data_IF_120636501065
#
_entry.id   IF_120636501065
#
_cell.length_a   1.000
_cell.length_b   1.000
_cell.length_c   1.000
_cell.angle_alpha   90.00
_cell.angle_beta   90.00
_cell.angle_gamma   90.00
#
_symmetry.space_group_name_H-M   'P 1'
#
loop_
_entity.id
_entity.type
_entity.pdbx_description
1 polymer ?
#
# COMPACT_ATOMS: atom_id res chain seq x y z
N UNK A 1 7.85 -24.81 6.66
CA UNK A 1 8.68 -23.87 7.85
C UNK A 1 9.65 -23.19 6.83
N UNK A 2 9.57 -21.82 6.86
CA UNK A 2 10.30 -20.95 6.05
C UNK A 2 9.16 -20.42 5.07
N UNK A 3 8.08 -20.49 4.87
CA UNK A 3 6.90 -19.41 3.99
C UNK A 3 6.99 -18.10 4.72
N UNK A 4 6.56 -18.39 5.78
CA UNK A 4 6.25 -16.80 6.68
C UNK A 4 7.40 -16.14 6.46
N UNK A 5 8.80 -16.72 6.66
CA UNK A 5 10.19 -15.82 6.87
C UNK A 5 10.78 -15.44 5.61
N UNK A 6 10.06 -16.40 3.83
CA UNK A 6 10.62 -16.11 2.67
C UNK A 6 9.32 -14.59 2.38
N UNK A 7 7.79 -14.23 2.47
CA UNK A 7 7.27 -13.69 2.44
C UNK A 7 6.84 -12.60 3.39
N UNK A 8 7.08 -12.74 4.33
CA UNK A 8 6.95 -11.72 5.44
C UNK A 8 7.82 -11.07 6.53
N UNK A 9 9.34 -11.82 6.48
CA UNK A 9 10.05 -11.04 7.38
C UNK A 9 10.54 -9.66 7.19
N UNK A 10 10.14 -9.49 6.23
CA UNK A 10 11.04 -7.61 6.14
C UNK A 10 9.13 -6.90 7.04
N UNK A 11 8.55 -7.33 7.01
CA UNK A 11 7.15 -6.62 7.41
C UNK A 11 7.13 -6.57 9.67
N UNK A 12 7.20 -8.37 9.04
CA UNK A 12 7.24 -8.65 10.47
C UNK A 12 8.76 -8.21 11.45
N UNK A 13 10.00 -7.70 10.57
CA UNK A 13 10.74 -6.99 11.74
C UNK A 13 10.38 -5.45 11.87
N UNK A 14 9.45 -5.20 10.75
CA UNK A 14 9.08 -3.83 11.12
C UNK A 14 8.24 -3.18 11.78
N UNK A 15 6.98 -4.24 12.20
CA UNK A 15 6.17 -4.63 13.16
C UNK A 15 6.27 -4.42 14.64
N UNK A 16 7.89 -5.58 14.43
CA UNK A 16 8.63 -5.85 15.92
C UNK A 16 9.08 -4.40 16.33
N UNK A 17 9.81 -3.66 15.17
CA UNK A 17 10.96 -2.63 15.90
C UNK A 17 10.07 -1.67 16.41
N UNK A 18 8.52 -1.84 16.04
CA UNK A 18 7.64 -0.90 16.48
C UNK A 18 6.88 -1.04 18.42
N UNK A 19 7.32 -2.32 18.36
CA UNK A 19 6.58 -3.08 19.66
C UNK A 19 5.36 -3.79 19.07
N UNK A 20 5.06 -4.37 17.86
CA UNK A 20 3.66 -5.08 18.33
C UNK A 20 4.34 -6.13 17.85
N UNK A 21 3.34 -7.12 18.26
CA UNK A 21 3.06 -8.47 18.79
C UNK A 21 3.05 -9.20 17.44
N UNK A 22 4.02 -9.72 16.61
CA UNK A 22 4.10 -10.89 15.50
C UNK A 22 4.36 -11.82 15.65
N UNK A 23 3.98 -13.09 15.22
CA UNK A 23 3.91 -14.77 15.64
C UNK A 23 3.85 -14.88 14.17
N UNK A 24 4.82 -15.98 13.47
CA UNK A 24 4.92 -17.09 12.64
C UNK A 24 4.16 -18.47 13.36
N UNK A 25 3.38 -18.84 12.02
CA UNK A 25 3.06 -20.33 12.30
C UNK A 25 3.01 -20.98 11.33
N UNK A 26 3.79 -22.14 11.32
CA UNK A 26 4.21 -23.08 10.40
C UNK A 26 3.16 -24.17 11.01
N UNK A 27 2.14 -24.11 9.80
CA UNK A 27 1.18 -25.55 9.64
C UNK A 27 1.51 -27.01 9.72
N UNK A 28 2.91 -26.82 8.96
CA UNK A 28 3.01 -28.72 9.20
C UNK A 28 5.03 -28.42 9.26
N UNK A 29 5.44 -29.69 10.15
CA UNK A 29 6.82 -29.64 10.72
C UNK A 29 7.62 -29.36 9.24
N UNK A 30 7.56 -30.01 8.18
CA UNK A 30 8.40 -29.95 7.32
C UNK A 30 9.66 -30.86 6.59
N UNK A 31 9.08 -32.37 7.55
CA UNK A 31 9.68 -33.23 7.40
C UNK A 31 9.92 -33.93 6.17
N UNK A 32 9.58 -34.01 4.99
CA UNK A 32 10.16 -34.18 3.73
C UNK A 32 11.20 -33.46 2.65
N UNK A 33 10.96 -32.23 3.37
CA UNK A 33 11.55 -31.17 2.61
C UNK A 33 12.93 -31.00 2.29
N UNK A 34 13.59 -32.36 2.39
CA UNK A 34 15.18 -32.29 2.58
C UNK A 34 15.21 -33.51 1.39
N UNK A 35 16.90 -33.71 0.88
CA UNK A 35 17.20 -34.90 0.06
C UNK A 35 17.67 -35.94 0.74
N UNK A 36 18.05 -35.63 1.63
CA UNK A 36 18.98 -36.34 2.58
C UNK A 36 18.63 -36.46 3.89
N UNK A 37 18.01 -35.81 4.33
CA UNK A 37 17.27 -35.49 5.89
C UNK A 37 15.78 -35.65 5.59
N UNK A 38 15.06 -36.92 6.76
CA UNK A 38 13.42 -36.57 6.98
C UNK A 38 12.92 -36.86 8.24
N UNK A 39 11.51 -36.90 8.52
CA UNK A 39 11.16 -37.21 9.86
C UNK A 39 11.57 -36.45 10.79
N UNK A 40 10.95 -37.05 11.94
CA UNK A 40 11.34 -35.79 13.12
C UNK A 40 12.84 -35.50 13.49
N UNK A 41 14.01 -36.27 12.55
CA UNK A 41 15.03 -35.92 12.49
C UNK A 41 15.15 -34.05 12.32
N UNK A 42 14.84 -34.09 11.00
CA UNK A 42 14.39 -32.67 9.98
C UNK A 42 13.34 -31.95 10.66
N UNK A 43 12.24 -32.09 11.14
CA UNK A 43 11.45 -31.53 11.77
C UNK A 43 11.69 -30.40 13.58
N UNK A 44 12.58 -30.98 13.79
CA UNK A 44 13.50 -30.94 15.10
C UNK A 44 14.41 -29.74 14.83
N UNK A 45 15.04 -29.94 13.89
CA UNK A 45 15.89 -29.12 13.23
C UNK A 45 15.82 -27.88 12.65
N UNK A 46 13.94 -28.05 11.69
CA UNK A 46 13.76 -26.94 11.19
C UNK A 46 13.03 -26.19 12.47
N UNK A 47 12.51 -26.56 13.30
CA UNK A 47 12.19 -26.12 14.60
C UNK A 47 13.42 -25.13 15.15
N UNK A 48 14.07 -25.75 15.38
CA UNK A 48 15.77 -24.59 15.89
C UNK A 48 16.08 -23.54 15.08
N UNK A 49 15.59 -23.76 13.75
CA UNK A 49 16.25 -22.90 12.63
C UNK A 49 15.12 -21.89 12.99
N UNK A 50 13.52 -21.70 12.48
CA UNK A 50 12.87 -20.86 12.70
C UNK A 50 12.87 -20.45 13.71
N UNK A 51 13.39 -20.86 15.03
CA UNK A 51 13.31 -20.19 16.08
C UNK A 51 14.46 -19.33 16.26
N UNK A 52 15.70 -19.73 15.72
CA UNK A 52 16.73 -18.92 15.44
C UNK A 52 15.89 -17.66 14.78
N UNK A 53 15.87 -17.62 13.15
CA UNK A 53 15.09 -16.52 12.67
C UNK A 53 14.10 -15.88 13.32
N UNK A 54 13.11 -16.67 14.26
CA UNK A 54 12.09 -15.48 15.28
C UNK A 54 12.80 -14.74 16.45
N UNK A 55 14.24 -15.26 16.98
CA UNK A 55 15.06 -14.13 17.71
C UNK A 55 15.55 -13.61 16.96
N UNK A 56 16.37 -13.59 15.74
CA UNK A 56 16.49 -12.48 14.74
C UNK A 56 15.67 -11.11 14.52
N UNK A 57 14.14 -11.74 14.10
CA UNK A 57 13.61 -11.08 13.95
C UNK A 57 13.01 -9.73 14.73
N UNK A 58 12.94 -10.41 16.21
CA UNK A 58 12.51 -10.11 17.51
C UNK A 58 10.43 -10.41 17.16
N UNK A 59 10.45 -12.21 17.03
CA UNK A 59 8.58 -12.43 16.89
C UNK A 59 9.20 -13.95 17.46
N UNK A 60 7.94 -13.98 17.25
CA UNK A 60 7.39 -15.38 18.15
C UNK A 60 7.10 -16.44 17.00
N UNK A 61 7.51 -17.42 16.83
CA UNK A 61 6.93 -18.67 16.29
C UNK A 61 6.80 -20.13 16.65
N UNK A 62 6.13 -20.57 16.13
CA UNK A 62 5.32 -22.05 16.37
C UNK A 62 4.73 -23.23 15.38
N UNK A 63 5.71 -24.21 15.49
CA UNK A 63 5.75 -25.16 14.35
C UNK A 63 4.54 -26.25 14.62
N UNK A 64 3.57 -26.48 13.91
CA UNK A 64 2.36 -27.56 13.98
C UNK A 64 2.90 -28.89 14.11
N UNK A 65 2.63 -30.06 14.54
CA UNK A 65 2.45 -31.84 14.77
C UNK A 65 1.87 -31.89 13.90
N UNK A 66 2.55 -31.37 12.68
CA UNK A 66 1.56 -31.75 10.97
C UNK A 66 2.37 -32.09 10.14
N UNK A 67 2.10 -33.90 9.26
CA UNK A 67 3.27 -33.88 8.93
C UNK A 67 3.12 -33.20 7.61
N UNK A 68 4.11 -33.11 6.31
CA UNK A 68 4.52 -31.66 5.47
C UNK A 68 3.83 -32.98 4.30
N UNK A 69 3.11 -32.29 3.66
CA UNK A 69 2.34 -32.79 2.38
C UNK A 69 0.95 -33.22 3.12
N UNK A 70 0.69 -33.65 4.39
CA UNK A 70 -0.31 -34.80 4.88
C UNK A 70 -1.44 -33.25 5.31
N UNK A 71 -1.01 -32.25 5.06
CA UNK A 71 -2.20 -30.82 5.62
C UNK A 71 -3.45 -31.35 5.03
N UNK A 72 -4.82 -31.78 5.96
CA UNK A 72 -6.21 -31.66 5.11
C UNK A 72 -6.92 -30.51 5.73
N UNK A 73 -8.12 -30.23 4.82
CA UNK A 73 -8.85 -28.98 5.21
C UNK A 73 -9.71 -29.70 6.11
N UNK A 74 -9.53 -29.82 7.23
CA UNK A 74 -10.77 -30.76 7.87
C UNK A 74 -11.46 -29.50 8.64
N UNK A 75 -12.63 -30.30 9.63
CA UNK A 75 -13.16 -29.45 10.54
C UNK A 75 -11.96 -29.03 11.44
N UNK A 76 -11.16 -30.41 11.73
CA UNK A 76 -10.29 -30.05 13.14
C UNK A 76 -9.49 -29.27 12.45
N UNK A 77 -8.67 -29.43 12.16
CA UNK A 77 -7.77 -28.44 11.05
C UNK A 77 -8.25 -26.78 11.51
N UNK A 78 -9.45 -26.76 10.81
CA UNK A 78 -10.45 -25.54 10.89
C UNK A 78 -10.05 -24.64 12.12
N UNK A 79 -10.56 -25.76 13.40
CA UNK A 79 -10.49 -25.59 14.82
C UNK A 79 -9.11 -24.84 15.15
N UNK A 80 -8.03 -25.79 14.78
CA UNK A 80 -7.20 -25.73 15.17
C UNK A 80 -6.37 -23.97 14.65
N UNK A 81 -6.90 -23.64 13.98
CA UNK A 81 -6.35 -22.20 13.20
C UNK A 81 -7.08 -21.21 13.64
N UNK A 82 -8.99 -21.54 14.01
CA UNK A 82 -9.31 -20.68 15.07
C UNK A 82 -8.85 -20.59 16.43
N UNK A 83 -8.82 -21.09 16.67
CA UNK A 83 -8.20 -21.37 18.27
C UNK A 83 -6.75 -20.62 18.15
N UNK A 84 -5.65 -20.52 17.62
CA UNK A 84 -4.45 -20.06 17.31
C UNK A 84 -4.60 -18.30 16.87
N UNK A 85 -5.83 -18.14 15.65
CA UNK A 85 -5.90 -16.56 15.83
C UNK A 85 -6.58 -16.03 17.11
N UNK A 86 -7.15 -16.65 18.10
CA UNK A 86 -8.09 -16.36 19.37
C UNK A 86 -7.19 -15.93 20.59
N UNK A 87 -6.24 -16.97 20.25
CA UNK A 87 -5.15 -17.56 21.66
C UNK A 87 -4.65 -16.04 21.59
N UNK A 88 -4.03 -15.74 20.18
CA UNK A 88 -3.20 -14.60 19.95
C UNK A 88 -4.10 -13.46 20.08
N UNK A 89 -4.67 -13.28 19.77
CA UNK A 89 -5.85 -12.42 19.45
C UNK A 89 -5.94 -11.33 18.15
N UNK A 90 -5.52 -11.81 17.34
CA UNK A 90 -4.57 -11.40 15.96
C UNK A 90 -5.54 -10.17 15.75
N UNK A 91 -4.60 -8.70 15.49
CA UNK A 91 -5.55 -7.98 14.73
C UNK A 91 -5.08 -7.98 13.00
N UNK A 92 -4.32 -9.12 12.19
CA UNK A 92 -3.66 -9.59 11.00
C UNK A 92 -3.46 -10.83 10.96
N UNK A 93 -4.00 -11.29 9.95
CA UNK A 93 -3.47 -12.78 9.47
C UNK A 93 -3.13 -12.57 7.78
N UNK A 94 -1.50 -12.88 8.00
CA UNK A 94 -1.15 -13.25 6.50
C UNK A 94 -1.11 -14.67 6.36
N UNK A 95 -1.27 -15.19 5.17
CA UNK A 95 -1.42 -16.29 4.77
C UNK A 95 -1.30 -16.81 3.00
N UNK A 96 -1.73 -17.73 2.70
CA UNK A 96 -1.64 -18.57 1.20
C UNK A 96 -3.13 -17.63 0.83
N UNK A 97 -2.72 -17.59 -0.79
CA UNK A 97 -3.97 -17.94 -1.38
C UNK A 97 -4.30 -19.48 -1.47
N UNK A 98 -5.90 -19.28 -2.07
CA UNK A 98 -5.88 -20.93 -2.03
C UNK A 98 -5.79 -21.87 -3.60
N UNK A 99 -4.78 -21.35 -4.49
CA UNK A 99 -4.25 -21.88 -5.22
C UNK A 99 -2.67 -21.41 -6.00
N UNK A 100 -2.41 -22.76 -5.09
CA UNK A 100 -1.01 -22.58 -5.13
C UNK A 100 -0.29 -24.12 -5.85
N UNK A 101 0.54 -24.59 -6.11
CA UNK A 101 1.11 -25.28 -6.57
C UNK A 101 1.22 -26.73 -5.87
N UNK A 102 1.47 -26.56 -3.98
CA UNK A 102 1.58 -26.94 -3.31
C UNK A 102 0.64 -27.12 -2.92
N UNK A 103 -0.06 -28.58 -2.15
CA UNK A 103 -1.65 -28.76 -1.85
C UNK A 103 -1.58 -28.17 -0.51
N UNK A 104 -0.79 -28.46 0.80
CA UNK A 104 -0.50 -27.65 1.55
C UNK A 104 -0.29 -26.04 1.90
N UNK A 105 -0.08 -25.52 0.79
CA UNK A 105 -0.62 -23.91 1.02
C UNK A 105 -1.79 -23.44 0.77
N UNK A 106 -2.54 -24.44 -0.30
CA UNK A 106 -4.18 -24.43 -1.06
C UNK A 106 -4.53 -24.60 0.33
N UNK A 107 -4.29 -25.37 0.72
CA UNK A 107 -5.11 -26.19 2.34
C UNK A 107 -4.88 -24.91 3.91
N UNK A 108 -4.19 -24.65 3.72
CA UNK A 108 -3.64 -23.18 4.82
C UNK A 108 -4.49 -22.30 4.48
N UNK A 109 -4.67 -21.76 2.72
CA UNK A 109 -5.73 -20.55 2.50
C UNK A 109 -6.94 -20.92 2.43
N UNK A 110 -7.81 -22.52 2.60
CA UNK A 110 -8.60 -22.77 2.90
C UNK A 110 -8.99 -22.56 3.99
N UNK A 111 -8.11 -23.06 5.21
CA UNK A 111 -8.67 -23.58 6.50
C UNK A 111 -8.69 -21.83 6.42
N UNK A 112 -7.74 -20.82 6.69
CA UNK A 112 -7.73 -19.78 7.02
C UNK A 112 -8.77 -18.72 6.78
N UNK A 113 -9.47 -19.00 5.59
CA UNK A 113 -10.54 -18.42 4.69
C UNK A 113 -12.16 -18.95 5.96
N UNK A 114 -11.77 -20.51 5.48
CA UNK A 114 -12.92 -20.83 6.62
C UNK A 114 -13.37 -20.42 7.85
N UNK A 115 -12.15 -20.21 8.82
CA UNK A 115 -11.74 -19.69 9.88
C UNK A 115 -12.40 -18.17 10.27
N UNK A 116 -11.77 -17.45 9.32
CA UNK A 116 -12.31 -16.05 9.20
C UNK A 116 -13.70 -15.72 9.71
N UNK A 117 -14.30 -16.14 9.00
CA UNK A 117 -15.70 -16.16 9.13
C UNK A 117 -16.55 -16.66 10.45
N UNK A 118 -16.14 -17.02 11.12
CA UNK A 118 -16.56 -17.94 12.55
C UNK A 118 -15.22 -18.03 13.44
N UNK A 119 -14.69 -16.65 13.61
CA UNK A 119 -13.48 -16.76 14.53
C UNK A 119 -13.88 -15.81 15.06
N UNK A 120 -15.14 -15.10 15.29
CA UNK A 120 -15.87 -14.06 16.20
C UNK A 120 -17.05 -14.93 16.66
N UNK A 121 -17.44 -15.96 16.35
CA UNK A 121 -18.24 -16.65 16.66
C UNK A 121 -18.25 -17.76 18.26
N UNK A 122 -19.10 -16.93 19.38
CA UNK A 122 -18.56 -17.92 20.72
C UNK A 122 -18.73 -19.40 20.73
N UNK A 123 -19.28 -19.63 20.00
CA UNK A 123 -19.83 -21.52 19.98
C UNK A 123 -18.95 -21.93 19.38
N UNK A 124 -18.25 -21.38 18.36
CA UNK A 124 -17.67 -22.27 17.84
C UNK A 124 -15.64 -22.43 18.47
N UNK A 125 -15.22 -23.25 18.72
CA UNK A 125 -13.72 -23.16 19.81
C UNK A 125 -14.02 -22.56 21.23
N UNK A 126 -15.20 -23.20 22.12
CA UNK A 126 -16.13 -22.29 22.77
C UNK A 126 -14.54 -22.32 24.23
N UNK A 127 -13.70 -22.93 24.32
CA UNK A 127 -12.74 -22.79 25.30
C UNK A 127 -11.67 -21.87 24.94
N UNK A 128 -12.20 -21.06 23.80
CA UNK A 128 -10.95 -19.58 23.22
C UNK A 128 -12.19 -18.63 23.76
N UNK A 129 -11.51 -17.86 23.87
CA UNK A 129 -12.25 -16.20 23.74
C UNK A 129 -12.40 -16.01 22.60
N UNK A 130 -13.56 -15.33 21.63
CA UNK A 130 -13.39 -14.94 20.69
C UNK A 130 -12.50 -13.31 20.49
N UNK A 131 -12.07 -12.89 18.98
CA UNK A 131 -11.38 -12.17 18.87
C UNK A 131 -12.31 -10.79 19.15
N UNK A 132 -11.26 -10.02 19.88
CA UNK A 132 -12.63 -8.62 20.05
C UNK A 132 -13.01 -7.40 18.76
N UNK A 133 -12.51 -7.88 18.04
CA UNK A 133 -12.87 -8.13 16.46
C UNK A 133 -12.31 -8.62 15.58
N UNK A 134 -13.34 -8.80 14.18
CA UNK A 134 -13.13 -9.79 13.07
C UNK A 134 -11.34 -9.01 12.39
N UNK A 135 -10.10 -9.98 12.71
CA UNK A 135 -9.12 -9.44 12.11
C UNK A 135 -8.95 -9.22 10.34
N UNK A 136 -8.22 -8.67 9.83
CA UNK A 136 -7.76 -8.30 8.27
C UNK A 136 -7.02 -9.16 8.64
N UNK A 137 -7.44 -10.00 7.30
CA UNK A 137 -7.11 -10.98 6.32
C UNK A 137 -6.57 -10.85 5.16
N UNK A 138 -4.92 -11.24 4.85
CA UNK A 138 -3.96 -10.99 3.72
C UNK A 138 -3.53 -12.11 3.30
N UNK A 139 -3.45 -12.06 1.95
CA UNK A 139 -2.85 -13.38 1.19
C UNK A 139 -1.32 -13.10 1.04
N UNK A 140 -0.09 -13.78 1.31
CA UNK A 140 1.00 -12.81 0.74
C UNK A 140 1.21 -13.37 -1.04
N UNK A 141 2.13 -12.33 -1.43
CA UNK A 141 2.70 -12.68 -2.51
C UNK A 141 2.65 -13.98 -3.33
N UNK A 142 2.33 -14.16 -4.79
CA UNK A 142 2.50 -14.98 -5.34
C UNK A 142 2.89 -14.86 -6.79
N UNK A 143 2.97 -15.98 -7.97
CA UNK A 143 2.83 -15.75 -9.32
C UNK A 143 1.98 -16.08 -9.85
N UNK A 144 0.81 -17.23 -8.66
CA UNK A 144 -0.35 -17.39 -10.13
C UNK A 144 -0.85 -16.60 -10.87
N UNK A 145 -1.26 -17.08 -11.81
CA UNK A 145 -2.19 -16.11 -13.16
C UNK A 145 -4.06 -16.80 -12.84
N UNK A 146 -3.68 -17.82 -12.55
CA UNK A 146 -5.32 -18.63 -12.24
C UNK A 146 -5.44 -18.78 -11.27
N UNK A 147 -7.32 -18.78 -10.92
CA UNK A 147 -8.33 -18.43 -11.46
C UNK A 147 -7.83 -16.51 -11.75
N UNK A 148 -7.17 -16.22 -11.19
CA UNK A 148 -6.63 -14.57 -11.35
C UNK A 148 -5.35 -14.18 -10.59
N UNK A 149 -4.52 -13.25 -11.64
CA UNK A 149 -3.07 -12.55 -11.02
C UNK A 149 -3.53 -12.23 -9.53
N UNK A 150 -1.92 -12.45 -9.02
CA UNK A 150 -2.04 -11.48 -7.62
C UNK A 150 -2.00 -10.47 -7.52
N UNK A 151 -2.56 -9.10 -7.24
CA UNK A 151 -3.35 -8.02 -7.00
C UNK A 151 -3.07 -7.12 -5.36
N UNK A 152 -1.95 -6.95 -5.47
CA UNK A 152 -1.81 -6.24 -4.22
C UNK A 152 -2.56 -5.14 -3.68
N UNK A 153 -2.89 -5.59 -2.48
CA UNK A 153 -3.64 -4.20 -1.77
C UNK A 153 -2.84 -3.08 -1.68
N UNK A 154 -1.46 -3.86 -0.33
CA UNK A 154 -0.36 -3.01 0.20
C UNK A 154 0.76 -3.52 -0.83
N UNK A 155 1.75 -2.60 0.01
CA UNK A 155 3.51 -2.87 -0.45
C UNK A 155 4.25 -2.60 -0.13
N UNK A 156 4.88 -3.29 0.54
CA UNK A 156 5.75 -2.53 2.06
C UNK A 156 7.37 -2.40 1.37
N UNK A 157 7.83 -1.53 1.37
CA UNK A 157 9.29 -1.23 1.34
C UNK A 157 10.38 -1.77 2.55
N UNK A 158 10.83 -2.90 2.41
CA UNK A 158 11.45 -3.26 3.51
C UNK A 158 13.31 -2.45 2.84
N UNK A 159 13.70 -2.44 2.81
CA UNK A 159 15.09 -1.63 2.68
C UNK A 159 15.47 -1.89 3.71
N UNK A 160 15.23 -0.74 4.81
CA UNK A 160 15.95 -0.56 6.19
C UNK A 160 15.57 -1.36 7.37
N UNK A 161 15.13 -3.17 6.83
CA UNK A 161 15.20 -4.47 7.83
C UNK A 161 15.58 -5.44 6.77
N UNK A 162 16.08 -5.06 5.44
CA UNK A 162 16.46 -6.15 4.52
C UNK A 162 17.42 -7.36 5.22
N UNK A 163 18.54 -7.22 5.49
CA UNK A 163 19.92 -7.49 6.27
C UNK A 163 19.11 -8.34 7.62
N UNK A 164 18.37 -7.57 8.16
CA UNK A 164 17.47 -8.76 9.32
C UNK A 164 16.88 -9.55 9.07
N UNK A 165 16.42 -9.75 7.34
CA UNK A 165 15.84 -10.68 6.53
C UNK A 165 16.54 -11.35 6.10
N UNK A 166 17.83 -11.56 5.62
CA UNK A 166 19.08 -12.00 5.12
C UNK A 166 19.36 -12.79 6.27
N UNK A 167 19.50 -12.24 7.32
CA UNK A 167 20.31 -13.54 8.32
C UNK A 167 19.02 -14.05 8.98
N UNK A 168 17.84 -13.83 8.72
CA UNK A 168 17.13 -14.89 9.20
C UNK A 168 16.76 -15.95 8.24
N UNK A 169 17.01 -15.43 6.40
CA UNK A 169 16.77 -16.76 6.01
C UNK A 169 18.39 -17.60 5.78
N UNK A 170 19.92 -16.67 6.40
CA UNK A 170 20.45 -17.93 6.63
C UNK A 170 20.78 -18.66 7.46
N UNK A 171 19.88 -17.84 8.33
CA UNK A 171 19.75 -19.30 9.83
C UNK A 171 18.82 -20.48 9.33
N UNK A 172 18.14 -20.51 8.51
CA UNK A 172 17.28 -21.91 8.02
C UNK A 172 18.24 -22.83 7.26
N UNK A 173 19.35 -23.12 7.36
CA UNK A 173 20.43 -24.02 6.57
C UNK A 173 19.55 -25.04 5.25
N UNK A 174 19.09 -26.02 6.44
CA UNK A 174 18.24 -26.86 5.45
C UNK A 174 17.39 -26.51 4.82
N UNK A 175 17.02 -24.95 4.55
CA UNK A 175 15.76 -24.58 3.44
C UNK A 175 16.96 -24.30 1.98
N UNK A 176 18.10 -23.21 3.09
CA UNK A 176 18.70 -22.01 1.76
C UNK A 176 20.18 -22.14 2.12
N UNK A 177 20.58 -23.42 2.37
CA UNK A 177 22.38 -23.13 2.88
C UNK A 177 22.55 -25.11 2.69
N UNK A 178 21.90 -25.59 2.63
CA UNK A 178 22.43 -27.12 2.35
C UNK A 178 22.53 -27.61 1.61
N UNK A 179 23.58 -28.67 1.15
CA UNK A 179 23.86 -29.04 -0.47
C UNK A 179 22.64 -29.99 -0.87
N UNK A 180 21.69 -30.66 -0.32
CA UNK A 180 20.47 -30.93 -0.07
C UNK A 180 19.25 -30.90 -0.06
N UNK A 181 19.55 -29.39 0.67
CA UNK A 181 18.40 -28.77 0.66
C UNK A 181 17.34 -28.35 -0.85
N UNK A 182 16.18 -28.18 -0.71
CA UNK A 182 15.24 -28.46 -1.45
C UNK A 182 15.51 -27.25 -3.13
N UNK A 183 15.88 -26.17 -2.61
CA UNK A 183 16.19 -25.12 -3.27
C UNK A 183 17.76 -25.19 -3.82
N UNK A 184 18.76 -26.16 -3.55
CA UNK A 184 19.88 -26.58 -4.10
C UNK A 184 20.10 -27.46 -5.28
N UNK A 185 18.60 -28.30 -4.91
CA UNK A 185 18.31 -29.63 -5.84
C UNK A 185 17.64 -29.33 -6.67
N UNK A 186 16.80 -28.37 -7.03
CA UNK A 186 16.20 -28.40 -8.16
C UNK A 186 16.08 -26.90 -8.52
N UNK A 187 16.83 -26.09 -8.07
CA UNK A 187 17.19 -24.59 -9.02
C UNK A 187 18.55 -25.33 -9.70
N UNK A 188 18.40 -24.45 -10.97
CA UNK A 188 19.79 -24.64 -12.11
C UNK A 188 21.11 -23.90 -11.51
N UNK A 189 22.16 -24.07 -12.02
CA UNK A 189 23.49 -23.70 -11.38
C UNK A 189 23.87 -23.42 -10.46
N UNK A 190 23.19 -24.20 -9.19
CA UNK A 190 23.93 -24.02 -7.86
C UNK A 190 25.24 -24.32 -7.80
N UNK A 191 25.78 -23.68 -7.11
CA UNK A 191 27.65 -23.48 -7.08
C UNK A 191 27.81 -25.05 -5.90
N UNK A 192 28.53 -25.89 -6.33
CA UNK A 192 28.57 -27.12 -5.31
C UNK A 192 29.30 -26.32 -4.03
N UNK A 193 30.36 -25.77 -3.71
CA UNK A 193 30.89 -25.04 -2.77
C UNK A 193 30.31 -24.43 -1.86
N UNK A 194 30.50 -25.05 -0.21
CA UNK A 194 29.19 -24.08 0.67
C UNK A 194 28.87 -22.63 0.69
N UNK A 195 29.98 -22.09 0.21
CA UNK A 195 29.74 -20.52 0.71
C UNK A 195 29.13 -20.21 -0.68
N UNK A 196 29.67 -20.66 -1.92
CA UNK A 196 28.97 -20.09 -3.40
C UNK A 196 27.75 -20.40 -3.34
N UNK A 197 27.28 -21.80 -2.66
CA UNK A 197 25.90 -22.15 -2.64
C UNK A 197 24.92 -20.99 -1.93
N UNK A 198 25.62 -21.14 -0.53
CA UNK A 198 24.91 -19.66 0.55
C UNK A 198 24.24 -18.81 -0.05
N UNK A 199 25.47 -18.09 -1.04
CA UNK A 199 25.36 -16.74 -1.58
C UNK A 199 24.31 -16.89 -2.49
N UNK A 200 24.40 -17.55 -3.86
CA UNK A 200 23.77 -18.22 -4.70
C UNK A 200 22.00 -18.11 -4.27
N UNK A 201 21.89 -19.14 -3.24
CA UNK A 201 20.34 -19.01 -2.81
C UNK A 201 20.10 -17.65 -1.94
N UNK A 202 20.67 -17.30 -1.29
CA UNK A 202 20.61 -16.02 -0.56
C UNK A 202 20.07 -15.26 -1.83
N UNK A 203 20.72 -14.80 -3.06
CA UNK A 203 21.10 -13.68 -3.64
C UNK A 203 19.51 -14.06 -4.46
N UNK A 204 19.42 -15.49 -5.04
CA UNK A 204 17.69 -16.19 -5.42
C UNK A 204 16.63 -14.98 -4.22
N UNK A 205 16.68 -15.23 -2.97
CA UNK A 205 15.73 -14.42 -2.35
C UNK A 205 15.87 -13.23 -2.22
N UNK A 206 17.22 -12.56 -2.33
CA UNK A 206 17.45 -10.73 -2.53
C UNK A 206 16.66 -10.94 -4.01
N UNK A 207 16.88 -11.43 -5.08
CA UNK A 207 15.85 -10.92 -6.30
C UNK A 207 14.31 -10.96 -6.36
N UNK A 208 14.40 -12.21 -5.69
CA UNK A 208 12.45 -11.99 -5.52
C UNK A 208 12.12 -10.34 -4.63
N UNK A 209 12.70 -10.26 -4.02
CA UNK A 209 12.29 -9.12 -3.38
C UNK A 209 12.54 -8.13 -3.94
N UNK A 210 13.48 -7.87 -4.87
CA UNK A 210 13.50 -6.96 -5.94
C UNK A 210 12.76 -6.74 -7.16
N UNK A 211 12.39 -8.43 -7.47
CA UNK A 211 11.24 -8.22 -8.28
C UNK A 211 9.89 -7.43 -8.31
N UNK A 212 9.47 -7.61 -6.83
CA UNK A 212 8.31 -7.45 -6.10
C UNK A 212 8.25 -6.05 -5.89
N UNK A 213 9.55 -5.27 -5.56
CA UNK A 213 9.64 -4.16 -5.89
C UNK A 213 9.51 -3.13 -7.09
N UNK A 214 9.76 -4.11 -7.67
CA UNK A 214 9.99 -3.42 -9.70
C UNK A 214 8.53 -3.83 -10.03
N UNK A 215 8.01 -4.99 -9.99
CA UNK A 215 6.75 -5.56 -10.59
C UNK A 215 5.51 -4.43 -10.16
N UNK A 216 5.61 -4.30 -8.95
CA UNK A 216 4.61 -2.83 -8.12
C UNK A 216 4.86 -2.15 -7.84
N UNK A 217 6.04 -0.96 -8.78
CA UNK A 217 6.45 0.35 -8.78
C UNK A 217 5.36 1.18 -8.58
N UNK A 218 4.80 1.51 -9.63
CA UNK A 218 3.63 2.38 -9.26
C UNK A 218 2.80 2.03 -8.16
N UNK A 219 2.27 1.27 -7.51
CA UNK A 219 1.97 0.87 -6.16
C UNK A 219 2.71 1.26 -4.54
N UNK A 220 3.91 1.29 -5.01
CA UNK A 220 4.87 1.84 -4.08
C UNK A 220 4.99 3.47 -4.15
N UNK A 221 4.77 3.76 -5.37
CA UNK A 221 4.83 5.17 -5.63
C UNK A 221 3.58 5.77 -4.86
N UNK A 222 2.21 5.39 -4.91
CA UNK A 222 1.34 5.37 -4.40
C UNK A 222 0.93 5.70 -2.70
N UNK A 223 1.60 4.63 -2.45
CA UNK A 223 1.91 4.46 -0.75
C UNK A 223 2.95 4.98 -0.43
N UNK A 224 4.14 5.58 -0.94
CA UNK A 224 5.15 6.47 -0.22
C UNK A 224 5.54 7.81 -1.20
N UNK A 225 4.88 7.89 -2.38
CA UNK A 225 5.06 9.21 -2.75
C UNK A 225 6.19 8.57 -3.94
N UNK A 226 6.43 9.74 -4.72
CA UNK A 226 7.38 9.43 -5.93
C UNK A 226 8.87 9.38 -5.70
N UNK A 227 8.83 10.08 -4.63
CA UNK A 227 10.54 10.26 -4.43
C UNK A 227 10.96 9.25 -3.28
N UNK A 228 10.15 8.63 -2.35
CA UNK A 228 10.68 7.22 -1.52
C UNK A 228 10.23 6.11 -2.83
N UNK A 229 8.85 6.55 -3.03
CA UNK A 229 8.39 4.50 -4.03
C UNK A 229 9.40 4.81 -5.16
N UNK A 230 10.25 5.54 -5.50
CA UNK A 230 10.78 5.10 -6.86
C UNK A 230 11.80 4.47 -6.66
N UNK A 231 12.75 4.34 -5.20
CA UNK A 231 13.96 4.28 -4.58
C UNK A 231 14.20 3.39 -4.05
N UNK A 232 12.84 2.36 -3.53
CA UNK A 232 12.61 1.17 -2.59
C UNK A 232 13.18 0.38 -3.47
N UNK A 233 13.84 -0.74 -3.04
CA UNK A 233 14.91 -1.34 -3.66
C UNK A 233 14.50 -2.90 -3.24
N UNK A 234 13.82 -3.16 -2.29
CA UNK A 234 13.11 -4.41 -1.54
C UNK A 234 11.90 -4.42 -1.32
N UNK A 235 10.45 -5.03 -1.42
CA UNK A 235 9.73 -4.80 -1.39
C UNK A 235 8.95 -6.52 -0.82
N UNK A 236 7.78 -6.56 -0.04
CA UNK A 236 7.05 -7.60 0.32
C UNK A 236 5.64 -6.68 0.08
N UNK A 237 4.33 -7.79 -0.72
CA UNK A 237 3.24 -7.34 -0.79
C UNK A 237 2.13 -8.28 -0.97
N UNK A 238 1.16 -7.42 -0.32
CA UNK A 238 -0.21 -8.18 0.28
C UNK A 238 -1.15 -8.22 -0.49
N UNK A 239 -2.26 -9.18 -0.33
CA UNK A 239 -3.44 -8.64 -0.79
C UNK A 239 -4.67 -8.83 -0.08
N UNK A 240 -5.52 -8.03 0.16
CA UNK A 240 -6.73 -8.16 0.91
C UNK A 240 -7.30 -9.50 0.64
N UNK A 241 -7.72 -10.01 1.78
CA UNK A 241 -8.56 -11.53 1.40
C UNK A 241 -10.74 -10.84 1.71
N UNK A 242 -11.35 -11.38 0.85
CA UNK A 242 -12.23 -11.13 0.96
C UNK A 242 -13.29 -11.44 2.09
N UNK A 243 -12.50 -12.19 2.81
CA UNK A 243 -13.27 -12.78 3.95
C UNK A 243 -12.54 -11.92 5.36
N UNK A 244 -13.41 -11.70 6.43
CA UNK A 244 -12.85 -11.38 7.62
C UNK A 244 -13.40 -9.67 7.25
N UNK A 245 -12.41 -8.43 7.66
CA UNK A 245 -12.95 -7.54 8.30
C UNK A 245 -12.12 -7.06 6.98
N UNK A 246 -13.10 -5.32 6.43
CA UNK A 246 -13.10 -4.80 5.16
C UNK A 246 -12.30 -3.51 5.49
N UNK A 247 -11.22 -2.93 5.81
CA UNK A 247 -10.43 -1.96 6.34
C UNK A 247 -10.75 -1.03 4.87
N UNK A 248 -10.58 0.22 5.28
CA UNK A 248 -9.96 1.57 4.03
C UNK A 248 -8.87 1.45 3.86
N UNK A 249 -8.30 1.88 3.01
CA UNK A 249 -7.00 2.14 2.26
C UNK A 249 -6.17 3.20 3.69
N UNK A 250 -6.41 4.19 4.25
CA UNK A 250 -6.19 4.90 5.19
C UNK A 250 -5.73 3.44 6.54
N UNK A 251 -6.73 2.75 6.99
CA UNK A 251 -6.71 1.64 7.99
C UNK A 251 -5.20 1.17 7.08
N UNK A 252 -5.42 0.59 6.49
CA UNK A 252 -4.96 -0.34 5.95
C UNK A 252 -3.20 0.17 5.85
N UNK A 253 -2.95 1.55 5.14
CA UNK A 253 -1.82 2.21 5.48
C UNK A 253 -1.12 2.63 6.98
N UNK A 254 -1.98 3.03 7.92
CA UNK A 254 -1.44 2.57 9.19
C UNK A 254 -1.16 1.44 10.14
N UNK A 255 -2.11 0.20 9.57
CA UNK A 255 -1.57 -1.50 10.18
C UNK A 255 -0.41 -1.31 9.65
N UNK A 256 -0.02 -1.52 8.62
CA UNK A 256 1.08 -1.41 7.58
C UNK A 256 2.47 -0.41 7.81
N UNK A 257 1.98 0.43 8.99
CA UNK A 257 3.06 1.52 9.20
C UNK A 257 3.28 2.46 8.09
N UNK A 258 2.60 2.54 7.29
CA UNK A 258 2.72 3.56 6.32
C UNK A 258 2.07 4.78 6.57
N UNK A 259 3.21 5.83 6.29
CA UNK A 259 2.78 6.82 6.83
C UNK A 259 2.34 7.57 5.20
N UNK A 260 0.49 8.56 5.87
CA UNK A 260 0.22 9.16 4.78
C UNK A 260 1.34 9.66 3.65
N UNK A 261 1.44 9.68 2.49
CA UNK A 261 1.83 10.40 1.74
C UNK A 261 1.58 11.94 1.73
N UNK A 262 2.08 12.70 2.54
CA UNK A 262 1.53 14.16 2.49
C UNK A 262 1.72 14.36 1.07
N UNK A 263 0.73 14.50 0.62
CA UNK A 263 0.76 15.46 -0.57
C UNK A 263 1.44 16.80 -0.32
N UNK A 264 2.44 16.98 -1.22
CA UNK A 264 3.17 18.24 -1.26
C UNK A 264 2.40 19.42 -2.43
N UNK A 265 2.85 20.67 -2.20
CA UNK A 265 3.02 21.63 -3.03
C UNK A 265 3.82 21.63 -3.54
N UNK A 266 4.53 21.32 -4.97
CA UNK A 266 5.29 21.20 -6.01
C UNK A 266 4.94 21.59 -7.24
N UNK A 267 4.92 22.53 -7.42
CA UNK A 267 4.84 23.81 -8.78
C UNK A 267 5.73 23.21 -10.15
N UNK A 268 4.82 22.25 -10.87
CA UNK A 268 4.88 22.29 -11.93
C UNK A 268 4.55 22.05 -13.30
N UNK A 269 4.99 22.15 -14.54
CA UNK A 269 4.37 22.39 -15.62
C UNK A 269 3.16 21.40 -15.87
N UNK A 270 2.10 21.89 -16.52
CA UNK A 270 1.09 20.97 -16.30
C UNK A 270 0.69 20.45 -18.05
N UNK A 271 0.87 19.23 -18.20
CA UNK A 271 1.22 18.87 -19.39
C UNK A 271 -0.61 18.18 -19.71
N UNK A 272 -0.84 18.03 -21.06
CA UNK A 272 -2.46 17.54 -21.18
C UNK A 272 -2.55 15.76 -21.12
N UNK A 273 -3.30 15.26 -20.65
CA UNK A 273 -3.78 14.00 -20.37
C UNK A 273 -4.16 13.36 -21.92
N UNK A 274 -4.40 11.96 -22.15
CA UNK A 274 -4.68 11.33 -22.99
C UNK A 274 -5.90 11.63 -23.72
N UNK A 275 -6.82 12.57 -23.14
CA UNK A 275 -7.68 12.92 -23.88
C UNK A 275 -7.91 14.79 -24.31
N UNK A 276 -7.00 14.90 -23.92
CA UNK A 276 -6.52 16.95 -24.37
C UNK A 276 -6.48 17.49 -23.38
N UNK A 277 -7.24 16.67 -22.05
CA UNK A 277 -7.71 17.39 -20.92
C UNK A 277 -6.49 18.05 -19.95
N UNK A 278 -6.82 19.39 -19.39
CA UNK A 278 -5.58 19.76 -18.39
C UNK A 278 -6.22 19.95 -16.87
N UNK A 279 -5.37 19.02 -15.80
CA UNK A 279 -5.84 19.13 -14.67
C UNK A 279 -4.62 20.14 -14.22
N UNK A 280 -5.16 20.69 -13.66
CA UNK A 280 -4.38 22.11 -12.91
C UNK A 280 -4.76 22.08 -11.06
N UNK A 281 -3.84 21.10 -10.75
CA UNK A 281 -4.00 21.07 -9.25
C UNK A 281 -3.44 21.92 -8.41
N UNK A 282 -3.84 21.58 -7.36
CA UNK A 282 -3.22 22.68 -6.18
C UNK A 282 -2.13 22.15 -5.78
N UNK A 283 -1.42 20.79 -6.13
CA UNK A 283 -0.32 20.24 -6.36
C UNK A 283 0.90 21.02 -7.31
N UNK A 284 0.05 21.09 -8.43
CA UNK A 284 0.88 21.37 -9.45
C UNK A 284 0.89 22.92 -10.03
N UNK A 285 -0.15 23.67 -8.76
CA UNK A 285 0.09 25.08 -8.64
C UNK A 285 0.86 25.88 -8.52
N UNK A 286 0.99 27.13 -8.15
CA UNK A 286 1.69 27.95 -7.14
C UNK A 286 0.87 29.10 -6.58
N UNK A 287 0.46 28.54 -5.47
CA UNK A 287 -0.31 29.94 -4.46
C UNK A 287 1.13 30.87 -4.12
N UNK A 288 0.16 32.02 -4.85
CA UNK A 288 1.50 33.24 -4.54
C UNK A 288 0.24 34.09 -3.90
N UNK A 289 0.83 34.65 -2.70
CA UNK A 289 0.17 36.09 -2.01
C UNK A 289 0.86 35.99 -0.33
N UNK A 290 -0.26 36.74 0.47
CA UNK A 290 0.14 36.70 2.06
C UNK A 290 0.03 35.76 2.79
N UNK A 291 -1.11 34.88 2.63
CA UNK A 291 -1.52 34.15 3.14
C UNK A 291 -1.85 32.72 2.77
N UNK A 292 -2.25 32.79 1.59
CA UNK A 292 -3.15 31.51 0.64
C UNK A 292 -1.51 30.19 1.29
N UNK A 293 -2.04 29.37 1.62
CA UNK A 293 -0.99 28.20 2.07
C UNK A 293 -1.79 26.86 1.31
N UNK A 294 -0.99 25.81 0.57
CA UNK A 294 -0.94 25.03 0.12
C UNK A 294 -1.84 23.80 2.05
N UNK A 295 -2.66 22.90 1.64
CA UNK A 295 -3.11 22.36 2.70
C UNK A 295 -3.14 20.75 2.57
N UNK A 296 -2.13 19.91 2.86
CA UNK A 296 -2.06 18.46 2.48
C UNK A 296 -3.42 17.37 2.58
N UNK A 297 -3.79 17.50 3.70
CA UNK A 297 -5.02 16.90 4.17
C UNK A 297 -6.09 16.75 3.06
N UNK A 298 -6.62 17.96 2.45
CA UNK A 298 -7.36 18.64 1.77
C UNK A 298 -6.97 18.46 0.04
N UNK A 299 -5.56 18.68 0.18
CA UNK A 299 -5.31 18.73 -1.24
C UNK A 299 -5.79 19.61 -2.11
N UNK A 300 -5.99 20.96 -0.87
CA UNK A 300 -6.35 22.40 -1.37
C UNK A 300 -5.47 23.62 -1.41
N UNK A 301 -5.06 25.00 -1.99
CA UNK A 301 -4.97 25.96 -1.44
C UNK A 301 -5.69 26.72 -0.54
N UNK A 302 -5.59 26.90 0.61
CA UNK A 302 -6.62 27.95 1.76
C UNK A 302 -6.39 28.99 2.17
N UNK A 303 -6.95 29.64 2.88
CA UNK A 303 -6.65 30.99 3.48
C UNK A 303 -6.59 31.87 1.87
N UNK A 304 -7.56 31.59 1.12
CA UNK A 304 -7.36 32.56 -0.17
C UNK A 304 -7.98 33.81 0.10
N UNK A 305 -7.36 34.87 0.47
CA UNK A 305 -7.56 36.21 0.96
C UNK A 305 -7.15 36.93 -0.42
N UNK A 306 -8.28 38.22 -0.83
CA UNK A 306 -8.30 38.97 -1.91
C UNK A 306 -6.90 39.48 -2.34
N UNK A 307 -6.00 38.75 -1.90
CA UNK A 307 -4.43 40.00 -2.06
C UNK A 307 -3.75 38.59 -3.50
N UNK A 308 -4.11 37.49 -2.46
CA UNK A 308 -3.41 36.18 -3.36
C UNK A 308 -4.33 35.57 -4.54
N UNK A 309 -3.77 34.73 -5.24
CA UNK A 309 -3.99 34.32 -6.45
C UNK A 309 -3.07 32.86 -6.16
N UNK A 310 -3.32 31.44 -7.53
CA UNK A 310 -2.80 30.77 -8.18
C UNK A 310 -2.21 30.56 -9.14
N UNK A 311 -1.07 29.57 -9.55
CA UNK A 311 -1.04 30.47 -11.35
C UNK A 311 -0.19 28.56 -11.91
N UNK A 312 -0.49 28.70 -12.46
CA UNK A 312 -0.11 27.19 -12.89
C UNK A 312 0.87 27.82 -14.24
N UNK A 313 1.57 27.08 -14.85
CA UNK A 313 2.47 26.98 -16.27
C UNK A 313 1.69 25.56 -16.62
N UNK A 314 1.46 25.78 -17.57
CA UNK A 314 0.40 25.04 -18.82
C UNK A 314 1.11 24.81 -20.50
N UNK A 315 1.49 23.78 -20.74
CA UNK A 315 1.27 23.31 -22.12
C UNK A 315 0.18 23.13 -22.68
N UNK A 316 -0.34 23.61 -23.60
CA UNK A 316 -1.37 23.46 -24.75
C UNK A 316 -0.76 22.94 -25.98
N UNK A 317 -1.30 21.79 -26.17
CA UNK A 317 -0.72 21.18 -27.32
C UNK A 317 -1.99 21.64 -28.62
N UNK A 318 -2.64 21.75 -28.81
CA UNK A 318 -3.41 22.58 -30.06
C UNK A 318 -4.55 23.64 -29.04
N UNK A 319 -4.30 24.76 -30.00
CA UNK A 319 -5.12 26.08 -29.46
C UNK A 319 -6.79 25.63 -29.41
N UNK A 320 -7.35 26.35 -28.78
CA UNK A 320 -8.61 25.47 -28.73
C UNK A 320 -9.72 25.98 -27.44
N UNK A 321 -10.93 25.96 -27.30
CA UNK A 321 -11.54 26.58 -26.22
C UNK A 321 -12.02 25.09 -25.01
N UNK A 322 -11.50 25.73 -23.50
CA UNK A 322 -11.89 24.77 -23.04
C UNK A 322 -12.99 24.91 -22.29
N UNK A 323 -13.83 24.14 -21.90
CA UNK A 323 -14.84 23.89 -20.59
C UNK A 323 -13.98 24.05 -19.64
N UNK A 324 -14.49 24.79 -18.58
CA UNK A 324 -13.43 24.89 -16.81
C UNK A 324 -14.43 24.62 -16.05
N UNK A 325 -14.07 23.47 -15.38
CA UNK A 325 -14.74 22.95 -14.36
C UNK A 325 -13.68 23.20 -12.80
N UNK A 326 -14.11 23.94 -12.29
CA UNK A 326 -13.97 24.20 -10.51
C UNK A 326 -13.96 23.33 -9.60
N UNK A 327 -13.09 23.32 -8.77
CA UNK A 327 -13.18 21.89 -7.81
C UNK A 327 -12.55 22.59 -6.71
N UNK A 328 -13.83 23.11 -5.74
CA UNK A 328 -13.52 23.81 -4.27
C UNK A 328 -14.66 23.52 -3.43
N UNK A 329 -14.30 24.09 -2.06
CA UNK A 329 -15.32 23.95 -0.73
C UNK A 329 -15.25 25.54 -0.13
N UNK A 330 -16.57 26.07 -0.07
CA UNK A 330 -16.27 27.44 1.06
C UNK A 330 -17.65 26.80 1.86
N UNK A 331 -17.53 27.89 2.83
CA UNK A 331 -18.65 27.68 4.14
C UNK A 331 -19.95 28.85 3.17
N UNK A 332 -21.10 28.48 3.62
CA UNK A 332 -21.93 29.11 2.73
C UNK A 332 -22.10 30.93 3.14
N UNK A 333 -21.67 30.92 4.21
CA UNK A 333 -21.88 32.42 4.81
C UNK A 333 -20.39 33.43 3.81
N UNK A 334 -19.31 32.56 3.28
CA UNK A 334 -18.64 32.74 2.37
C UNK A 334 -18.48 32.86 1.01
N UNK A 335 -19.49 32.62 0.25
CA UNK A 335 -19.66 32.36 -1.02
C UNK A 335 -20.37 33.66 -1.37
N UNK A 336 -20.22 33.89 -2.85
CA UNK A 336 -20.80 34.59 -3.47
C UNK A 336 -20.27 35.74 -3.62
N UNK A 337 -18.44 35.85 -3.77
CA UNK A 337 -17.45 36.69 -3.97
C UNK A 337 -16.99 35.91 -5.46
N UNK A 338 -16.95 37.34 -6.43
CA UNK A 338 -16.35 36.60 -7.99
C UNK A 338 -14.77 36.57 -7.39
N UNK A 339 -14.13 35.63 -8.81
CA UNK A 339 -13.43 35.12 -9.27
C UNK A 339 -12.70 35.33 -10.72
N UNK A 340 -11.73 35.62 -10.94
CA UNK A 340 -11.09 35.76 -12.57
C UNK A 340 -10.17 34.22 -12.79
N UNK A 341 -10.62 34.27 -13.48
CA UNK A 341 -9.51 32.94 -14.57
C UNK A 341 -8.54 33.30 -15.91
N UNK A 342 -7.65 33.98 -15.87
CA UNK A 342 -7.23 34.65 -17.21
C UNK A 342 -5.42 33.73 -17.53
N UNK A 343 -5.50 34.32 -18.42
CA UNK A 343 -4.70 33.91 -19.55
C UNK A 343 -4.32 35.12 -20.92
N UNK A 344 -2.88 35.44 -20.78
CA UNK A 344 -2.63 36.56 -21.99
C UNK A 344 -3.83 36.79 -23.23
N UNK A 345 -4.58 37.55 -21.98
CA UNK A 345 -5.73 38.98 -22.56
C UNK A 345 -7.09 38.00 -22.68
N UNK A 346 -7.37 36.97 -22.11
CA UNK A 346 -8.44 36.03 -22.32
C UNK A 346 -8.81 35.87 -20.56
N UNK A 347 -9.74 35.82 -20.04
CA UNK A 347 -10.83 36.43 -18.76
C UNK A 347 -11.84 35.47 -18.83
N UNK A 348 -12.06 34.54 -18.10
CA UNK A 348 -13.10 33.51 -17.48
C UNK A 348 -13.66 34.20 -15.85
N UNK A 349 -14.84 35.07 -15.92
CA UNK A 349 -14.98 35.71 -14.14
C UNK A 349 -16.55 34.42 -14.32
N UNK A 350 -16.63 34.62 -13.05
CA UNK A 350 -17.48 33.61 -12.39
C UNK A 350 -17.85 34.06 -10.75
N UNK A 351 -18.31 33.04 -9.62
CA UNK A 351 -18.76 33.64 -8.42
C UNK A 351 -18.70 32.28 -7.94
N UNK A 352 -17.81 32.09 -6.60
CA UNK A 352 -17.84 31.36 -5.92
C UNK A 352 -19.42 30.68 -5.46
N UNK A 353 -19.61 29.84 -6.05
CA UNK A 353 -21.14 29.00 -5.69
C UNK A 353 -20.76 28.38 -4.37
N UNK A 354 -22.42 28.07 -3.36
CA UNK A 354 -22.23 27.53 -2.16
C UNK A 354 -22.31 26.36 -2.44
N UNK A 355 -20.84 25.64 -1.13
CA UNK A 355 -21.00 24.17 -1.39
C UNK A 355 -21.19 23.38 0.21
N UNK A 356 -21.79 24.11 1.07
CA UNK A 356 -22.28 23.70 1.98
C UNK A 356 -21.20 24.40 3.39
N UNK A 357 -20.42 23.41 3.38
CA UNK A 357 -19.07 23.91 4.38
C UNK A 357 -17.55 24.09 3.77
N UNK A 358 -16.49 24.26 4.62
CA UNK A 358 -15.41 24.48 4.16
C UNK A 358 -14.61 22.74 3.68
N UNK A 359 -15.53 21.50 4.47
CA UNK A 359 -15.33 20.42 4.59
C UNK A 359 -16.06 19.85 3.21
N UNK A 360 -16.77 20.26 2.60
CA UNK A 360 -18.12 19.95 1.55
C UNK A 360 -16.99 20.44 0.14
N UNK A 361 -16.28 19.40 -0.90
CA UNK A 361 -16.14 19.71 -1.95
C UNK A 361 -17.28 19.44 -2.89
N UNK A 362 -16.92 20.27 -3.95
CA UNK A 362 -18.04 20.28 -5.20
C UNK A 362 -17.22 20.37 -6.76
N UNK A 363 -17.74 19.85 -7.64
CA UNK A 363 -16.44 19.85 -9.02
C UNK A 363 -18.58 20.26 -9.94
N UNK A 364 -18.11 21.49 -10.26
CA UNK A 364 -19.21 22.42 -11.09
C UNK A 364 -18.47 22.94 -12.13
N UNK A 365 -19.02 23.19 -13.74
CA UNK A 365 -18.98 23.91 -15.08
C UNK A 365 -19.24 25.13 -14.34
N UNK A 366 -17.66 26.09 -14.56
CA UNK A 366 -18.32 27.40 -14.73
C UNK A 366 -18.06 28.47 -15.90
N UNK A 367 -17.52 27.76 -16.84
CA UNK A 367 -17.75 28.33 -17.89
C UNK A 367 -16.73 27.86 -19.41
N UNK A 368 -16.70 28.87 -20.00
CA UNK A 368 -15.40 28.23 -20.98
C UNK A 368 -14.15 29.41 -21.21
N UNK A 369 -12.73 28.77 -21.75
CA UNK A 369 -11.98 29.69 -22.23
C UNK A 369 -11.01 29.23 -23.35
N UNK A 370 -10.78 30.10 -24.06
CA UNK A 370 -9.72 29.86 -25.01
C UNK A 370 -8.35 30.23 -24.79
N UNK A 371 -8.08 29.20 -24.96
CA UNK A 371 -6.34 29.11 -24.75
C UNK A 371 -5.69 28.99 -26.48
N UNK A 372 -4.32 29.71 -26.75
CA UNK A 372 -3.07 29.38 -27.44
C UNK A 372 -2.91 27.80 -27.44
N UNK A 373 -2.10 27.90 -28.49
CA UNK A 373 -1.04 26.49 -27.91
C UNK A 373 0.02 26.88 -27.89
N UNK A 374 0.84 26.13 -27.19
CA UNK A 374 2.29 26.32 -26.30
C UNK A 374 1.94 26.42 -25.10
N UNK A 375 3.59 27.06 -24.09
CA UNK A 375 3.02 27.36 -23.00
C UNK A 375 2.53 28.74 -22.64
N UNK A 376 2.12 28.51 -21.56
CA UNK A 376 1.27 29.85 -21.31
C UNK A 376 0.66 29.48 -19.69
N UNK A 377 0.71 30.92 -19.02
CA UNK A 377 0.66 31.07 -17.82
C UNK A 377 -0.87 31.41 -17.59
N UNK A 378 -1.56 30.37 -16.62
CA UNK A 378 -3.30 30.55 -16.08
C UNK A 378 -2.98 30.91 -14.45
N UNK A 379 -3.72 32.03 -14.28
CA UNK A 379 -4.20 32.95 -13.27
C UNK A 379 -5.44 32.79 -12.44
N UNK A 380 -5.36 31.99 -11.52
CA UNK A 380 -6.88 32.19 -10.52
C UNK A 380 -6.71 33.03 -9.50
N UNK A 381 -7.64 34.17 -9.58
CA UNK A 381 -7.76 34.95 -8.35
C UNK A 381 -9.24 35.52 -8.08
N UNK A 382 -9.47 36.32 -6.73
CA UNK A 382 -10.48 37.32 -6.87
C UNK A 382 -10.45 38.25 -7.72
N UNK A 383 -11.63 38.91 -8.08
CA UNK A 383 -12.08 39.60 -9.29
C UNK A 383 -12.46 40.83 -8.50
N UNK A 384 -12.53 40.55 -6.98
CA UNK A 384 -12.84 41.76 -5.95
C UNK A 384 -12.44 41.81 -4.61
N UNK A 385 -12.13 43.41 -4.16
CA UNK A 385 -11.60 43.45 -2.43
C UNK A 385 -12.89 42.87 -1.45
N UNK A 386 -11.92 41.89 -0.68
CA UNK A 386 -12.64 41.73 0.99
C UNK A 386 -12.07 41.55 1.44
N UNK A 387 -12.21 41.95 2.87
CA UNK A 387 -11.43 42.16 4.12
C UNK A 387 -11.07 40.60 4.54
N UNK A 388 -10.13 40.08 5.03
CA UNK A 388 -9.55 39.04 6.04
C UNK A 388 -9.40 39.25 7.66
N UNK A 389 -10.54 38.89 8.25
CA UNK A 389 -9.80 39.19 9.48
C UNK A 389 -10.16 37.67 10.88
N UNK A 390 -9.20 37.46 11.05
CA UNK A 390 -8.79 36.13 11.82
C UNK A 390 -8.82 34.65 10.48
N UNK A 391 -10.02 34.07 10.86
CA UNK A 391 -10.22 33.11 10.06
C UNK A 391 -11.87 32.95 9.19
N UNK A 392 -12.16 34.67 9.13
CA UNK A 392 -12.93 35.34 8.18
C UNK A 392 -12.72 35.56 7.66
N UNK A 393 -13.45 35.76 5.54
CA UNK A 393 -12.88 36.63 4.48
C UNK A 393 -12.20 35.92 4.29
N UNK A 394 -12.06 34.68 3.04
CA UNK A 394 -11.09 33.48 2.66
C UNK A 394 -12.34 33.47 1.02
N UNK A 395 -11.61 33.31 -0.13
CA UNK A 395 -12.40 33.59 -1.58
C UNK A 395 -13.41 31.73 -1.32
N UNK A 396 -12.14 30.65 -1.09
CA UNK A 396 -12.92 29.24 -1.10
C UNK A 396 -11.25 28.57 -0.38
N UNK A 397 -11.73 27.50 -0.05
CA UNK A 397 -10.67 26.45 -0.64
C UNK A 397 -10.62 25.56 -2.20
N UNK A 398 -9.20 25.71 -2.87
CA UNK A 398 -9.12 25.28 -3.97
C UNK A 398 -8.22 24.14 -4.10
N UNK A 399 -8.95 22.91 -4.77
CA UNK A 399 -8.22 21.75 -5.11
C UNK A 399 -7.84 21.69 -6.59
N UNK A 400 -8.33 22.68 -7.66
CA UNK A 400 -7.96 22.84 -8.68
C UNK A 400 -9.12 23.22 -9.98
N UNK A 401 -8.30 23.37 -11.26
CA UNK A 401 -8.98 23.33 -12.38
C UNK A 401 -9.13 21.95 -13.32
N UNK A 402 -10.40 21.90 -13.22
CA UNK A 402 -10.27 20.90 -14.89
C UNK A 402 -10.60 21.60 -16.35
N UNK A 403 -9.85 21.70 -17.19
CA UNK A 403 -9.92 22.28 -18.13
C UNK A 403 -10.35 20.85 -19.50
N UNK A 404 -11.26 20.82 -20.12
CA UNK A 404 -11.66 19.77 -20.94
C UNK A 404 -11.76 20.75 -22.74
N UNK A 405 -11.07 20.29 -23.59
CA UNK A 405 -11.47 20.59 -24.87
C UNK A 405 -12.46 20.58 -25.61
N UNK A 406 -13.04 21.19 -26.51
CA UNK A 406 -14.59 21.21 -27.27
C UNK A 406 -13.67 20.53 -28.39
N UNK A 407 -14.77 19.91 -28.70
CA UNK A 407 -14.44 19.09 -29.79
C UNK A 407 -15.33 20.16 -30.77
#
# INVERSE_FOLDING_TARGET
PDDAELKASGMAALWAAQGHKVKFVAMTNGDVGHFEESGGALAKRRLAEVRECARILGIETEVLDIHDGELEPTLENRKKVARLIRDWQADIVLFHRPYDYHPDHRYVGVLVQDAAVIVVAPFFTPNTNPTKRNPVFMYYSDNFLKPYAFDPTIVVGIDEVAEKKWNCITAMPSQFGDLYSWQASTLPDVPKDEQGRKDYLLNIVKQRNEDVATKYRDRLIELYGKDKGSKIRYAEAFELCQYGRQPTTEELQKLFLLKKVQKTNQPSKVTPVSDGSLMLTAETGKGVGPKIAYMPEESAFGWFTAADKVEWDVQVSNAGTYEVYLDWAVDDKEAGKPFILETKGRQLRGTVSRTGSWQTYKTEKIGTIALSAGTQKLVFKPASKFETIGDKGALLDLRGLKLVPLK
#
